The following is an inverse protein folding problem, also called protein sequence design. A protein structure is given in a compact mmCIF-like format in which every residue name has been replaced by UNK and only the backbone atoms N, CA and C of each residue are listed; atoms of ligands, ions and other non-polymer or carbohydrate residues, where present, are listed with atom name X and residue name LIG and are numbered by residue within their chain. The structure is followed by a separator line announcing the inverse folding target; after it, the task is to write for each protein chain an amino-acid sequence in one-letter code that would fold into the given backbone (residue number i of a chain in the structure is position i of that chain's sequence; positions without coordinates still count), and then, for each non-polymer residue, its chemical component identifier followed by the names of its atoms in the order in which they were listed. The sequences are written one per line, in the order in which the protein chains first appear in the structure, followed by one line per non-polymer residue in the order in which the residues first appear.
data_IF_732690679004
#
_entry.id   IF_732690679004
#
_cell.length_a   1.000
_cell.length_b   1.000
_cell.length_c   1.000
_cell.angle_alpha   90.00
_cell.angle_beta   90.00
_cell.angle_gamma   90.00
#
_symmetry.space_group_name_H-M   'P 1'
#
loop_
_entity.id
_entity.type
_entity.pdbx_description
1 polymer ?
#
# COMPACT_ATOMS: atom_id res chain seq x y z
N UNK A 1 -13.77 26.89 27.95
CA UNK A 1 -15.29 26.45 27.23
C UNK A 1 -14.64 25.76 25.75
N UNK A 2 -14.42 24.50 25.45
CA UNK A 2 -14.09 24.02 24.32
C UNK A 2 -15.23 23.66 23.12
N UNK A 3 -14.23 24.39 21.77
CA UNK A 3 -15.60 23.88 20.90
C UNK A 3 -15.43 22.56 20.27
N UNK A 4 -15.81 21.44 20.94
CA UNK A 4 -15.67 20.20 19.88
C UNK A 4 -16.44 20.69 18.43
N UNK A 5 -15.61 20.73 17.35
CA UNK A 5 -16.42 20.40 15.93
C UNK A 5 -16.89 18.72 16.22
N UNK A 6 -18.08 18.81 16.26
CA UNK A 6 -18.58 17.40 15.82
C UNK A 6 -18.78 17.68 14.11
N UNK A 7 -17.53 16.77 13.57
CA UNK A 7 -17.59 16.65 12.16
C UNK A 7 -18.30 15.48 12.10
N UNK A 8 -19.73 16.47 11.38
CA UNK A 8 -20.71 15.15 10.84
C UNK A 8 -20.34 14.39 9.67
N UNK A 9 -20.12 12.96 10.05
CA UNK A 9 -20.13 11.78 8.51
C UNK A 9 -19.64 11.92 7.65
N UNK A 10 -17.81 12.43 7.75
CA UNK A 10 -17.46 12.29 6.21
C UNK A 10 -16.91 10.75 6.23
N UNK A 11 -17.64 10.54 5.05
CA UNK A 11 -17.73 9.19 4.86
C UNK A 11 -16.31 8.40 4.37
N UNK A 12 -16.24 6.89 4.26
CA UNK A 12 -14.84 6.28 4.25
C UNK A 12 -13.93 6.86 3.84
N UNK A 13 -12.81 6.95 4.67
CA UNK A 13 -11.65 7.44 4.56
C UNK A 13 -10.32 6.94 4.44
N UNK A 14 -9.18 7.13 3.97
CA UNK A 14 -8.11 6.12 3.86
C UNK A 14 -6.60 7.22 3.81
N UNK A 15 -5.62 6.54 4.05
CA UNK A 15 -3.80 7.38 3.66
C UNK A 15 -3.42 6.40 3.12
N UNK A 16 -2.60 7.13 2.30
CA UNK A 16 -1.64 6.27 1.53
C UNK A 16 -0.09 6.59 1.98
N UNK A 17 0.52 6.11 2.91
CA UNK A 17 2.04 6.58 3.51
C UNK A 17 2.85 6.07 2.84
N UNK A 18 4.10 6.60 2.28
CA UNK A 18 4.98 6.75 1.54
C UNK A 18 6.05 6.82 2.19
N UNK A 19 7.45 5.79 2.24
CA UNK A 19 8.65 5.73 2.86
C UNK A 19 9.81 5.89 1.95
N UNK A 20 10.54 6.59 2.05
CA UNK A 20 12.16 5.83 1.02
C UNK A 20 12.76 5.72 1.60
N UNK A 21 13.04 4.24 1.85
CA UNK A 21 13.87 3.80 2.66
C UNK A 21 15.33 3.73 3.15
N UNK A 22 15.90 4.20 1.62
CA UNK A 22 17.04 5.56 1.93
C UNK A 22 17.18 6.52 2.57
N UNK A 23 16.46 6.94 3.25
CA UNK A 23 16.43 7.97 4.34
C UNK A 23 16.52 7.74 5.76
N UNK A 24 16.43 6.69 5.75
CA UNK A 24 16.72 5.64 6.79
C UNK A 24 17.74 5.58 7.75
N UNK A 25 18.18 5.79 8.45
CA UNK A 25 19.91 5.76 8.99
C UNK A 25 20.05 4.27 9.51
N UNK A 26 21.17 3.44 9.52
CA UNK A 26 21.32 2.28 9.21
C UNK A 26 21.22 1.87 10.90
N UNK A 27 21.66 2.67 11.88
CA UNK A 27 21.24 3.23 13.30
C UNK A 27 19.76 2.52 13.82
N UNK A 28 19.20 3.38 13.03
CA UNK A 28 17.49 3.31 13.03
C UNK A 28 17.39 1.85 12.94
N UNK A 29 17.72 1.89 11.40
CA UNK A 29 17.56 0.51 11.18
C UNK A 29 17.41 -0.58 12.45
N UNK A 30 18.80 -1.05 12.93
CA UNK A 30 19.12 -2.05 13.84
C UNK A 30 18.25 -1.72 15.10
N UNK A 31 17.59 -0.35 15.56
CA UNK A 31 16.59 -0.37 16.56
C UNK A 31 15.62 -0.85 16.08
N UNK A 32 14.79 -0.51 15.10
CA UNK A 32 13.40 -0.98 14.56
C UNK A 32 13.48 -2.34 14.31
N UNK A 33 14.75 -2.89 14.32
CA UNK A 33 15.01 -4.79 13.60
C UNK A 33 14.54 -4.85 15.53
N UNK A 34 14.63 -4.40 16.61
CA UNK A 34 14.40 -5.01 17.96
C UNK A 34 12.96 -4.83 18.10
N UNK A 35 11.80 -4.01 17.59
CA UNK A 35 10.45 -3.50 17.49
C UNK A 35 9.60 -4.93 16.72
N UNK A 36 10.25 -5.71 16.16
CA UNK A 36 9.76 -6.94 15.43
C UNK A 36 9.25 -7.22 16.59
N UNK A 37 7.92 -8.19 16.54
CA UNK A 37 7.01 -9.19 17.02
C UNK A 37 7.69 -10.36 16.61
N UNK A 38 7.31 -11.64 17.57
CA UNK A 38 7.83 -12.67 17.18
C UNK A 38 7.65 -13.10 15.59
N UNK A 39 6.37 -12.97 15.58
CA UNK A 39 6.10 -13.37 14.03
C UNK A 39 7.02 -13.06 12.78
N UNK A 40 7.10 -11.58 13.58
CA UNK A 40 7.72 -10.41 12.02
C UNK A 40 9.50 -11.03 12.52
N UNK A 41 10.08 -11.10 13.21
CA UNK A 41 10.80 -11.52 13.45
C UNK A 41 11.43 -12.58 12.85
N UNK A 42 11.08 -14.04 13.28
CA UNK A 42 11.12 -15.18 12.49
C UNK A 42 11.14 -14.49 10.69
N UNK A 43 10.27 -14.07 10.29
CA UNK A 43 9.83 -13.71 8.99
C UNK A 43 11.10 -13.07 8.11
N UNK A 44 11.45 -12.15 9.20
CA UNK A 44 12.16 -11.01 8.87
C UNK A 44 13.83 -11.98 8.66
N UNK A 45 13.84 -12.99 9.68
CA UNK A 45 15.10 -13.81 9.56
C UNK A 45 15.44 -14.65 8.23
N UNK A 46 14.28 -14.88 7.04
CA UNK A 46 14.49 -15.40 6.47
C UNK A 46 14.72 -14.86 5.16
N UNK A 47 14.99 -13.42 5.08
CA UNK A 47 15.63 -12.75 3.78
C UNK A 47 16.99 -12.68 3.86
N UNK A 48 17.25 -13.10 2.85
CA UNK A 48 18.61 -13.14 2.41
C UNK A 48 18.84 -11.75 2.14
N UNK A 49 18.42 -11.11 1.08
CA UNK A 49 18.77 -9.92 0.29
C UNK A 49 18.22 -8.65 1.10
N UNK A 50 19.45 -8.07 1.24
CA UNK A 50 19.61 -7.18 2.14
C UNK A 50 18.25 -5.66 2.20
N UNK A 51 17.97 -5.81 0.79
CA UNK A 51 16.98 -4.68 0.41
C UNK A 51 15.45 -5.08 1.07
N UNK A 52 15.52 -6.57 0.43
CA UNK A 52 13.96 -7.44 1.27
C UNK A 52 14.20 -7.09 2.10
N UNK A 53 15.18 -7.59 3.12
CA UNK A 53 14.83 -7.50 5.05
C UNK A 53 14.23 -6.06 5.12
N UNK A 54 15.45 -5.02 4.30
CA UNK A 54 15.23 -3.87 4.43
C UNK A 54 13.55 -3.36 4.51
N UNK A 55 13.02 -3.06 3.44
CA UNK A 55 11.68 -2.93 2.59
C UNK A 55 10.49 -4.01 3.53
N UNK A 56 10.51 -5.09 4.00
CA UNK A 56 10.05 -6.41 4.66
C UNK A 56 9.91 -4.88 6.18
N UNK A 57 10.91 -5.32 7.00
CA UNK A 57 10.90 -4.38 8.46
C UNK A 57 10.51 -2.88 8.30
N UNK A 58 10.85 -2.34 7.33
CA UNK A 58 10.21 -0.61 7.39
C UNK A 58 8.85 -0.56 6.50
N UNK A 59 8.44 -1.76 6.07
CA UNK A 59 6.82 -1.74 5.74
C UNK A 59 5.99 -2.11 7.26
N UNK A 60 6.47 -2.95 8.30
CA UNK A 60 5.90 -3.09 9.67
C UNK A 60 6.06 -1.77 10.37
N UNK A 61 7.02 -1.03 10.05
CA UNK A 61 7.28 0.11 10.84
C UNK A 61 6.32 1.46 10.60
N UNK A 62 5.97 1.21 8.91
CA UNK A 62 5.52 2.49 8.46
C UNK A 62 3.76 1.98 8.70
N UNK A 63 3.36 0.52 9.08
CA UNK A 63 2.35 -0.08 9.04
C UNK A 63 2.11 0.46 10.90
N UNK A 64 2.33 0.19 11.45
CA UNK A 64 2.29 0.80 12.81
C UNK A 64 2.46 1.95 13.21
N UNK A 65 3.42 3.07 12.41
CA UNK A 65 3.27 4.62 12.90
C UNK A 65 1.61 5.12 11.81
N UNK A 66 1.14 4.76 11.11
CA UNK A 66 0.00 4.89 10.30
C UNK A 66 -1.29 4.30 10.75
N UNK A 67 -0.95 3.24 11.07
CA UNK A 67 -2.17 2.86 12.53
C UNK A 67 -2.06 3.78 13.75
N UNK A 68 -1.50 3.87 14.53
CA UNK A 68 -0.80 4.77 15.57
C UNK A 68 -1.57 6.21 15.37
N UNK A 69 -1.26 6.57 13.90
CA UNK A 69 -1.58 8.32 13.80
C UNK A 69 -3.60 8.18 13.75
N UNK A 70 -4.16 6.81 13.10
CA UNK A 70 -5.23 6.72 13.17
C UNK A 70 -6.09 6.20 14.39
N UNK A 71 -5.54 5.77 15.26
CA UNK A 71 -6.45 5.17 16.54
C UNK A 71 -5.86 6.20 17.74
N UNK A 72 -4.59 6.58 17.73
CA UNK A 72 -4.29 7.30 19.05
C UNK A 72 -2.88 5.68 19.79
N UNK A 73 -3.70 4.85 19.06
CA UNK A 73 -2.78 3.87 20.10
C UNK A 73 -1.03 3.81 19.69
N UNK A 74 -0.31 4.09 21.13
CA UNK A 74 1.53 3.99 21.01
C UNK A 74 1.74 2.97 19.85
N UNK A 75 2.47 3.42 18.79
CA UNK A 75 2.97 2.31 17.47
C UNK A 75 3.39 1.10 17.91
N UNK A 76 4.47 0.91 19.30
CA UNK A 76 5.46 0.38 19.91
C UNK A 76 3.85 -0.67 20.43
N UNK A 77 2.98 -0.71 20.93
CA UNK A 77 1.65 -1.24 21.46
C UNK A 77 0.88 -2.08 20.13
N UNK A 78 1.39 -1.63 19.18
CA UNK A 78 0.36 -2.04 17.76
C UNK A 78 1.33 -3.23 17.55
N UNK A 79 0.56 -4.70 17.80
CA UNK A 79 1.11 -5.71 16.90
C UNK A 79 0.88 -6.44 15.98
N UNK A 80 1.53 -6.66 15.09
CA UNK A 80 1.62 -7.23 13.71
C UNK A 80 1.73 -9.13 13.84
N UNK A 81 1.13 -9.70 13.23
CA UNK A 81 1.30 -11.45 13.24
C UNK A 81 1.03 -11.27 11.90
N UNK A 82 2.52 -12.09 11.24
CA UNK A 82 2.58 -12.58 10.30
C UNK A 82 1.61 -13.51 9.86
N UNK A 83 0.99 -13.82 8.67
CA UNK A 83 -0.16 -14.78 8.43
C UNK A 83 0.70 -15.64 6.89
N UNK A 84 1.26 -16.98 6.85
CA UNK A 84 1.75 -17.42 5.67
C UNK A 84 0.78 -17.36 4.67
N UNK A 85 0.87 -16.88 3.29
CA UNK A 85 0.05 -16.94 2.19
C UNK A 85 -1.08 -15.55 2.37
N UNK A 86 -1.26 -14.68 3.41
CA UNK A 86 -2.02 -13.45 3.60
C UNK A 86 -1.28 -12.59 4.10
N UNK A 87 -2.13 -11.43 3.79
CA UNK A 87 -1.76 -10.25 4.69
C UNK A 87 -1.66 -10.10 5.92
N UNK A 88 -0.57 -9.84 6.75
CA UNK A 88 -0.34 -9.71 8.15
C UNK A 88 -1.36 -8.83 8.96
N UNK A 89 -1.96 -9.30 10.34
CA UNK A 89 -2.80 -9.05 10.91
C UNK A 89 -2.46 -7.96 11.64
N UNK A 90 -3.14 -6.77 11.92
CA UNK A 90 -2.85 -5.79 12.87
C UNK A 90 -3.78 -6.22 14.29
N UNK A 91 -3.09 -6.54 15.54
CA UNK A 91 -3.47 -6.68 16.53
C UNK A 91 -3.50 -4.97 17.21
N UNK A 92 -4.43 -4.86 17.92
CA UNK A 92 -4.44 -3.33 19.08
C UNK A 92 -4.59 -4.08 20.51
N UNK A 93 -4.28 -3.17 21.40
CA UNK A 93 -4.79 -3.41 22.82
C UNK A 93 -5.89 -3.57 22.93
N UNK A 94 -6.03 -3.76 24.24
CA UNK A 94 -7.95 -4.16 25.04
C UNK A 94 -8.76 -3.33 25.15
N UNK A 95 -9.82 -3.06 24.71
CA UNK A 95 -10.83 -1.77 24.40
C UNK A 95 -10.76 -1.24 23.17
N UNK A 96 -10.14 -1.26 21.97
CA UNK A 96 -9.96 -1.27 20.75
C UNK A 96 -11.00 -1.81 20.30
N UNK A 97 -12.06 -0.75 19.72
CA UNK A 97 -13.49 -1.13 19.12
C UNK A 97 -13.11 -1.84 17.72
N UNK A 98 -12.40 -1.15 16.93
CA UNK A 98 -11.93 -1.10 15.23
C UNK A 98 -10.92 -1.60 14.92
N UNK A 99 -10.31 -2.78 14.61
CA UNK A 99 -9.09 -2.79 13.82
C UNK A 99 -8.50 -2.08 12.26
N UNK A 100 -8.10 -0.98 12.17
CA UNK A 100 -7.91 -0.91 10.86
C UNK A 100 -7.39 -1.52 9.93
N UNK A 101 -7.78 -1.48 8.77
CA UNK A 101 -7.14 -2.52 7.47
C UNK A 101 -6.20 -1.77 7.07
N UNK A 102 -5.39 -2.53 6.46
CA UNK A 102 -3.89 -2.06 5.71
C UNK A 102 -3.54 -2.99 4.80
N UNK A 103 -3.21 -2.58 3.40
CA UNK A 103 -2.06 -3.39 2.70
C UNK A 103 -0.83 -2.51 2.21
N UNK A 104 -0.08 -2.91 2.28
CA UNK A 104 1.58 -2.66 2.14
C UNK A 104 2.13 -2.70 0.51
N UNK A 105 2.61 -2.52 0.28
CA UNK A 105 3.83 -2.74 -1.14
C UNK A 105 4.61 -1.99 -1.37
N UNK A 106 5.62 -2.20 -1.96
CA UNK A 106 7.29 -1.29 -2.19
C UNK A 106 7.25 -1.74 -3.93
N UNK A 107 8.76 -0.61 -3.79
CA UNK A 107 9.14 -1.17 -5.09
C UNK A 107 10.63 -0.30 -5.33
N UNK A 108 11.72 -1.37 -4.83
CA UNK A 108 12.99 -0.36 -5.34
C UNK A 108 13.44 -0.28 -3.25
N UNK A 109 13.92 1.02 -3.79
CA UNK A 109 13.80 1.66 -2.08
C UNK A 109 12.54 2.18 -1.28
N UNK A 110 11.17 2.63 -2.07
CA UNK A 110 10.53 2.92 -1.44
C UNK A 110 9.30 1.96 -0.98
N UNK A 111 8.76 2.12 0.27
CA UNK A 111 7.76 1.02 0.84
C UNK A 111 6.53 2.35 1.34
N UNK A 112 5.31 1.59 0.96
CA UNK A 112 4.32 2.27 0.83
C UNK A 112 3.43 1.48 1.96
N UNK A 113 2.22 2.34 2.70
CA UNK A 113 1.51 1.80 3.33
C UNK A 113 0.02 2.13 3.30
N UNK A 114 -0.88 1.54 3.17
CA UNK A 114 -2.52 2.13 3.06
C UNK A 114 -3.19 1.70 4.21
N UNK A 115 -4.04 2.59 5.20
CA UNK A 115 -4.68 2.23 6.12
C UNK A 115 -5.94 2.88 6.07
N UNK A 116 -7.34 2.17 6.79
CA UNK A 116 -8.35 3.12 7.11
C UNK A 116 -9.15 2.17 8.32
N UNK A 117 -10.20 2.86 8.83
CA UNK A 117 -11.25 2.41 9.71
C UNK A 117 -12.17 1.48 9.46
N UNK A 118 -12.30 1.88 8.09
CA UNK A 118 -14.02 1.44 7.28
C UNK A 118 -13.85 0.71 5.90
N UNK A 119 -13.01 0.71 5.33
CA UNK A 119 -12.48 0.81 4.20
C UNK A 119 -11.44 -0.74 4.18
N UNK A 120 -11.87 -1.41 3.19
CA UNK A 120 -10.63 -2.76 2.55
C UNK A 120 -10.31 -2.18 2.13
N UNK A 121 -8.82 -2.28 1.85
CA UNK A 121 -7.90 -1.19 0.90
C UNK A 121 -6.37 -2.56 0.11
N UNK A 122 -6.26 -2.64 -0.93
CA UNK A 122 -5.42 -2.93 -1.77
C UNK A 122 -4.49 -2.09 -2.13
N UNK A 123 -2.93 -1.85 -2.13
CA UNK A 123 -2.13 -0.59 -2.06
C UNK A 123 -1.38 -0.97 -3.16
N UNK A 124 -0.83 -0.95 -4.44
CA UNK A 124 0.23 -1.11 -4.96
C UNK A 124 1.08 -0.02 -5.38
N UNK A 125 2.61 -0.34 -5.80
CA UNK A 125 3.63 1.16 -6.12
C UNK A 125 4.60 0.74 -6.85
N UNK A 126 4.92 1.26 -8.00
CA UNK A 126 6.04 0.45 -9.23
C UNK A 126 6.62 2.65 -9.17
N UNK A 127 8.22 2.14 -9.13
CA UNK A 127 8.81 2.87 -10.13
C UNK A 127 8.84 2.80 -11.58
N UNK A 128 8.37 4.03 -12.36
CA UNK A 128 8.41 3.73 -13.46
C UNK A 128 10.33 3.49 -14.51
N UNK A 129 10.38 2.38 -14.63
CA UNK A 129 11.73 2.00 -15.06
C UNK A 129 11.92 2.15 -16.58
N UNK A 130 12.23 3.11 -17.24
CA UNK A 130 12.60 3.20 -18.59
C UNK A 130 13.04 1.78 -19.20
N UNK A 131 13.99 1.25 -18.67
CA UNK A 131 14.81 0.10 -19.33
C UNK A 131 13.82 -1.51 -19.11
N UNK A 132 13.00 -1.27 -18.09
CA UNK A 132 12.07 -2.31 -17.76
C UNK A 132 11.29 -2.89 -19.76
N UNK A 133 11.57 -4.00 -19.58
CA UNK A 133 11.00 -4.99 -20.95
C UNK A 133 9.11 -5.34 -20.82
N UNK A 134 8.68 -3.98 -20.59
CA UNK A 134 7.27 -3.85 -20.56
C UNK A 134 6.00 -4.98 -21.60
N UNK A 135 7.08 -4.87 -22.59
CA UNK A 135 6.32 -5.72 -23.49
C UNK A 135 6.20 -7.28 -23.75
N UNK A 136 7.72 -7.77 -22.88
CA UNK A 136 7.38 -9.16 -22.51
C UNK A 136 6.67 -9.54 -21.19
N UNK A 137 7.00 -8.57 -20.24
CA UNK A 137 5.80 -8.44 -19.24
C UNK A 137 4.30 -8.45 -19.58
N UNK A 138 4.05 -7.47 -20.37
CA UNK A 138 2.70 -7.84 -20.68
C UNK A 138 1.92 -8.95 -21.47
N UNK A 139 2.30 -9.59 -22.28
CA UNK A 139 2.75 -11.07 -22.58
C UNK A 139 2.05 -12.14 -21.71
N UNK A 140 2.37 -12.16 -20.36
CA UNK A 140 2.72 -12.85 -19.15
C UNK A 140 1.79 -12.38 -18.05
N UNK A 141 1.29 -10.94 -17.93
CA UNK A 141 0.37 -10.59 -17.27
C UNK A 141 -0.91 -10.09 -17.70
N UNK A 142 -1.05 -9.32 -18.64
CA UNK A 142 -2.02 -9.43 -19.19
C UNK A 142 -3.03 -10.13 -20.05
N UNK A 143 -4.48 -10.10 -20.26
CA UNK A 143 -5.15 -10.31 -21.07
C UNK A 143 -5.17 -9.77 -22.02
N UNK A 144 -5.79 -10.42 -23.48
CA UNK A 144 -5.48 -10.01 -24.80
C UNK A 144 -6.15 -8.86 -24.90
N UNK A 145 -7.35 -8.11 -24.53
CA UNK A 145 -7.71 -7.13 -24.53
C UNK A 145 -6.99 -6.06 -23.46
N UNK A 146 -6.17 -6.21 -22.78
CA UNK A 146 -5.17 -5.06 -21.87
C UNK A 146 -4.09 -4.95 -22.96
N UNK A 147 -3.61 -6.63 -23.42
CA UNK A 147 -2.80 -6.49 -24.60
C UNK A 147 -2.46 -5.44 -25.62
N UNK A 148 -3.56 -5.52 -25.98
CA UNK A 148 -4.12 -4.50 -27.26
C UNK A 148 -4.41 -3.05 -27.14
N UNK A 149 -4.36 -2.55 -25.68
CA UNK A 149 -5.03 -1.74 -25.60
C UNK A 149 -3.40 -1.01 -25.17
N UNK A 150 -2.79 -1.23 -24.55
CA UNK A 150 -1.23 -1.54 -23.65
C UNK A 150 -0.78 -0.75 -25.31
N UNK A 151 -0.53 -1.26 -26.49
CA UNK A 151 -0.37 -1.41 -28.04
C UNK A 151 -0.84 -0.38 -28.35
N UNK A 152 -1.81 0.36 -28.14
CA UNK A 152 -2.65 1.23 -29.00
C UNK A 152 -1.92 2.60 -28.18
N UNK A 153 -1.33 2.19 -27.43
CA UNK A 153 -0.69 3.68 -26.69
C UNK A 153 0.26 4.61 -27.06
N UNK A 154 0.35 5.94 -27.21
CA UNK A 154 1.31 6.82 -27.56
C UNK A 154 3.13 5.81 -26.97
N UNK A 155 3.81 6.20 -27.91
CA UNK A 155 5.03 5.85 -27.63
C UNK A 155 5.91 6.16 -25.87
N UNK A 156 5.27 7.58 -26.17
CA UNK A 156 5.31 7.99 -24.54
C UNK A 156 4.76 8.09 -23.72
N UNK A 157 3.26 7.28 -24.05
CA UNK A 157 2.18 7.32 -23.10
C UNK A 157 2.40 5.45 -22.39
N UNK A 158 3.33 4.74 -23.21
CA UNK A 158 2.63 3.41 -23.57
C UNK A 158 3.41 2.87 -22.04
N UNK A 159 4.52 3.72 -21.21
CA UNK A 159 5.54 3.06 -20.33
C UNK A 159 4.20 3.53 -19.00
N UNK A 160 4.34 4.43 -18.35
CA UNK A 160 2.97 5.13 -17.78
C UNK A 160 1.74 4.33 -17.99
N UNK A 161 1.72 3.76 -19.10
CA UNK A 161 -0.14 3.20 -19.13
C UNK A 161 0.28 1.42 -18.63
N UNK A 162 1.24 1.03 -19.02
CA UNK A 162 2.26 0.07 -18.13
C UNK A 162 1.86 -0.53 -17.11
N UNK A 163 2.61 0.66 -16.29
CA UNK A 163 2.57 1.15 -14.77
C UNK A 163 1.18 0.81 -13.94
N UNK A 164 0.51 1.75 -14.65
CA UNK A 164 -1.17 2.05 -14.16
C UNK A 164 -1.71 1.05 -14.14
N UNK A 165 -1.54 0.06 -15.35
CA UNK A 165 -2.88 -1.15 -15.54
C UNK A 165 -2.07 -1.65 -14.73
N UNK A 166 -0.76 -2.83 -14.28
CA UNK A 166 0.14 -3.37 -13.69
C UNK A 166 -0.40 -2.55 -12.04
N UNK A 167 0.06 -1.70 -11.68
CA UNK A 167 -0.66 -1.79 -10.24
C UNK A 167 -1.82 -1.90 -10.07
N UNK A 168 -2.87 -1.30 -10.85
CA UNK A 168 -4.12 -1.53 -10.80
C UNK A 168 -4.34 -3.43 -10.86
N UNK A 169 -3.99 -4.03 -11.14
CA UNK A 169 -3.84 -5.25 -10.99
C UNK A 169 -3.64 -6.13 -9.72
N UNK A 170 -2.08 -5.55 -9.22
CA UNK A 170 -1.60 -6.06 -8.26
C UNK A 170 -2.43 -5.24 -6.63
N UNK A 171 -2.75 -4.01 -6.68
CA UNK A 171 -3.51 -3.39 -6.04
C UNK A 171 -5.33 -3.99 -5.55
N UNK A 172 -5.63 -4.50 -6.84
CA UNK A 172 -6.96 -5.18 -6.86
C UNK A 172 -6.93 -6.77 -5.99
N UNK A 173 -5.94 -7.37 -6.34
CA UNK A 173 -5.50 -8.61 -6.44
C UNK A 173 -5.35 -8.30 -4.94
N UNK A 174 -4.92 -7.41 -3.76
CA UNK A 174 -4.39 -7.39 -2.80
C UNK A 174 -5.63 -7.42 -1.88
N UNK A 175 -6.54 -6.33 -2.48
CA UNK A 175 -7.60 -6.17 -2.10
C UNK A 175 -8.34 -7.22 -1.95
N UNK A 176 -8.85 -8.09 -3.36
CA UNK A 176 -9.54 -9.34 -3.24
C UNK A 176 -9.22 -10.44 -2.53
N UNK A 177 -7.53 -10.38 -2.49
CA UNK A 177 -7.30 -11.42 -1.40
C UNK A 177 -7.79 -11.19 0.23
N UNK A 178 -7.74 -9.85 0.68
CA UNK A 178 -7.76 -9.54 1.90
C UNK A 178 -9.63 -9.38 2.04
N UNK A 179 -10.51 -10.08 1.18
CA UNK A 179 -11.72 -9.91 1.36
C UNK A 179 -12.00 -11.02 1.55
N UNK A 180 -11.34 -11.96 0.90
CA UNK A 180 -11.37 -13.74 0.75
C UNK A 180 -12.22 -13.89 -0.84
N UNK A 181 -12.08 -13.00 -1.32
CA UNK A 181 -12.57 -13.17 -2.78
C UNK A 181 -11.58 -13.85 -3.91
N UNK A 182 -12.32 -14.36 -4.94
CA UNK A 182 -11.35 -14.85 -6.01
C UNK A 182 -11.68 -13.47 -7.27
N UNK A 183 -10.02 -13.18 -8.13
CA UNK A 183 -10.05 -11.97 -8.98
C UNK A 183 -10.53 -12.70 -10.50
N UNK A 184 -11.25 -12.50 -10.94
CA UNK A 184 -11.31 -12.00 -12.49
C UNK A 184 -12.16 -11.07 -12.82
N UNK A 185 -11.07 -10.25 -13.16
CA UNK A 185 -12.06 -8.57 -13.64
C UNK A 185 -11.46 -8.08 -15.21
N UNK A 186 -11.94 -7.57 -15.89
CA UNK A 186 -11.78 -6.47 -16.84
C UNK A 186 -11.82 -5.48 -16.41
N UNK A 187 -10.21 -4.74 -16.86
CA UNK A 187 -10.24 -3.69 -15.87
C UNK A 187 -10.40 -2.53 -16.93
N UNK A 188 -10.98 -2.69 -18.26
CA UNK A 188 -11.25 -2.00 -19.32
C UNK A 188 -12.50 -1.31 -19.32
N UNK A 189 -12.74 -0.03 -19.43
CA UNK A 189 -14.17 0.45 -19.91
C UNK A 189 -14.18 0.93 -21.79
N UNK A 190 -15.33 -0.06 -22.38
CA UNK A 190 -15.71 0.37 -23.63
C UNK A 190 -14.69 -0.04 -24.42
N UNK A 191 -15.26 0.02 -25.95
CA UNK A 191 -13.93 -0.79 -26.88
C UNK A 191 -12.46 0.49 -27.45
N UNK A 192 -13.19 1.23 -26.96
CA UNK A 192 -11.49 2.49 -26.73
C UNK A 192 -10.98 2.00 -25.24
N UNK A 193 -11.21 0.92 -24.85
CA UNK A 193 -10.26 0.86 -23.23
C UNK A 193 -9.76 2.25 -22.68
N UNK A 194 -10.56 2.77 -21.82
CA UNK A 194 -9.80 3.83 -20.32
C UNK A 194 -9.92 2.41 -19.29
N UNK A 195 -8.89 2.66 -18.03
CA UNK A 195 -8.57 1.86 -16.95
C UNK A 195 -9.78 2.35 -16.12
N UNK A 196 -10.32 1.52 -15.86
CA UNK A 196 -11.85 1.64 -15.17
C UNK A 196 -11.43 2.64 -14.15
N UNK A 197 -11.70 3.28 -13.27
CA UNK A 197 -11.67 3.67 -12.07
C UNK A 197 -12.61 3.06 -11.06
N UNK A 198 -13.72 2.72 -11.01
CA UNK A 198 -14.36 1.41 -10.75
C UNK A 198 -15.11 0.57 -11.10
N UNK A 199 -15.82 -0.12 -10.25
CA UNK A 199 -17.07 -1.64 -10.49
C UNK A 199 -18.16 -1.43 -8.95
N UNK A 200 -18.93 -2.08 -9.64
CA UNK A 200 -19.97 -2.17 -8.47
C UNK A 200 -19.30 -2.91 -7.13
N UNK A 201 -18.12 -3.47 -7.06
CA UNK A 201 -17.38 -4.33 -5.82
C UNK A 201 -15.86 -3.60 -5.12
N UNK A 202 -15.89 -2.46 -6.11
CA UNK A 202 -13.91 -2.02 -6.58
C UNK A 202 -13.87 -0.61 -6.96
N UNK A 203 -13.32 0.48 -6.36
CA UNK A 203 -13.23 1.62 -6.65
C UNK A 203 -11.47 2.17 -6.27
N UNK A 204 -11.25 2.86 -7.46
CA UNK A 204 -9.47 3.16 -7.75
C UNK A 204 -9.53 4.05 -7.75
N UNK A 205 -8.17 4.58 -7.20
CA UNK A 205 -7.55 5.88 -6.98
C UNK A 205 -5.83 5.86 -7.44
N UNK A 206 -5.99 6.65 -8.45
CA UNK A 206 -4.00 6.89 -8.79
C UNK A 206 -3.59 8.04 -8.59
N UNK A 207 -2.76 7.84 -7.69
CA UNK A 207 -1.74 9.23 -7.02
C UNK A 207 -0.83 9.96 -7.73
N UNK A 208 -0.70 11.30 -8.18
CA UNK A 208 0.84 11.47 -8.38
C UNK A 208 1.74 11.47 -7.58
N UNK A 209 3.35 10.85 -8.36
CA UNK A 209 4.74 10.94 -7.28
C UNK A 209 5.26 11.29 -8.47
N UNK A 210 6.56 11.87 -8.42
CA UNK A 210 7.77 11.98 -9.68
C UNK A 210 7.88 11.12 -10.15
N UNK A 211 8.31 9.89 -9.90
CA UNK A 211 8.95 8.38 -10.01
C UNK A 211 7.99 7.64 -9.80
N UNK A 212 6.91 7.40 -9.18
CA UNK A 212 6.02 6.36 -8.73
C UNK A 212 4.76 6.11 -9.34
N UNK A 213 4.58 4.99 -10.00
CA UNK A 213 2.99 5.03 -10.32
C UNK A 213 2.17 4.62 -8.59
N UNK A 214 1.51 4.71 -8.09
CA UNK A 214 0.44 4.67 -6.69
C UNK A 214 -0.65 4.62 -6.80
N UNK A 215 -1.54 3.10 -6.86
CA UNK A 215 -3.04 2.53 -7.19
C UNK A 215 -2.95 2.22 -5.68
N UNK A 216 -4.26 3.18 -5.42
CA UNK A 216 -5.02 2.30 -4.07
C UNK A 216 -6.31 1.62 -4.62
N UNK A 217 -6.97 0.66 -4.01
CA UNK A 217 -8.44 0.28 -4.58
C UNK A 217 -9.01 -0.34 -2.98
N UNK A 218 -10.02 0.05 -3.06
CA UNK A 218 -10.83 0.09 -2.01
C UNK A 218 -12.07 -1.15 -2.49
N UNK A 219 -12.97 -1.87 -1.16
CA UNK A 219 -14.24 -2.02 -1.42
C UNK A 219 -15.24 -1.44 -1.46
N UNK A 220 -15.55 0.03 -1.61
CA UNK A 220 -16.29 1.55 -1.18
C UNK A 220 -15.55 2.53 -1.67
N UNK A 221 -16.20 3.22 -2.17
CA UNK A 221 -16.28 4.56 -2.36
C UNK A 221 -15.44 5.81 -0.91
N UNK A 222 -14.34 6.06 -1.32
CA UNK A 222 -13.30 6.88 -0.15
C UNK A 222 -13.83 8.31 -0.68
N UNK A 223 -13.77 8.91 0.80
CA UNK A 223 -14.66 10.61 0.44
C UNK A 223 -13.27 11.14 0.28
N UNK A 224 -11.83 11.07 0.78
CA UNK A 224 -10.69 11.94 1.14
C UNK A 224 -9.86 9.79 1.00
N UNK A 225 -8.94 10.51 -0.07
CA UNK A 225 -7.33 9.61 0.24
C UNK A 225 -6.18 10.77 -0.14
N UNK A 226 -5.88 10.22 1.49
CA UNK A 226 -4.97 11.43 1.78
C UNK A 226 -3.18 10.85 1.36
N UNK A 227 -1.98 11.50 1.07
CA UNK A 227 -1.25 11.06 1.03
C UNK A 227 0.08 11.53 1.70
N UNK A 228 0.68 10.86 2.54
CA UNK A 228 1.79 11.14 3.64
C UNK A 228 2.76 10.67 2.95
N UNK A 229 3.56 11.58 2.60
CA UNK A 229 5.47 10.99 2.50
C UNK A 229 6.20 11.45 3.51
N UNK A 230 6.69 10.28 4.13
CA UNK A 230 7.68 10.60 5.26
C UNK A 230 8.97 10.92 4.65
N UNK A 231 9.79 12.03 4.88
CA UNK A 231 10.87 12.54 4.55
C UNK A 231 12.18 11.86 5.50
N UNK A 232 11.70 10.90 6.41
CA UNK A 232 12.41 10.26 7.06
C UNK A 232 11.79 9.40 8.15
N UNK A 233 12.11 8.34 8.70
CA UNK A 233 11.85 7.90 10.11
C UNK A 233 12.93 7.66 10.93
N UNK A 234 13.07 8.41 11.68
CA UNK A 234 14.26 7.66 12.69
C UNK A 234 13.70 7.89 14.38
N UNK A 235 14.65 6.91 15.29
CA UNK A 235 14.19 7.07 16.42
C UNK A 235 12.93 8.10 17.46
N UNK A 236 13.55 9.17 16.58
CA UNK A 236 12.81 10.25 17.74
C UNK A 236 11.52 10.49 17.08
N UNK A 237 11.51 10.73 16.10
CA UNK A 237 9.66 10.31 15.32
C UNK A 237 9.40 9.29 15.55
N UNK A 238 9.88 8.10 16.29
CA UNK A 238 9.19 7.09 16.30
C UNK A 238 8.62 7.15 18.11
N UNK A 239 9.90 7.32 19.05
CA UNK A 239 9.32 7.68 20.18
C UNK A 239 8.03 8.74 20.55
N UNK A 240 8.56 9.99 19.63
CA UNK A 240 7.44 10.59 19.75
C UNK A 240 5.96 10.47 19.48
N UNK A 241 5.94 9.20 18.63
CA UNK A 241 4.37 8.86 17.88
C UNK A 241 4.10 7.71 18.86
N UNK A 242 4.54 7.22 20.31
CA UNK A 242 4.56 6.20 21.25
C UNK A 242 3.96 7.20 22.41
#
# INVERSE_FOLDING_TARGET
MLNSPTNKFAGPSAAVWLLNSNTVREDDIAFFAQRLGASEAQRYACFTRRERQRQFLLGRMLVRLAVANLTAVPAGEIEIVERPGSAPRIVLPYGQLLTPNSSISHSRDWVACTVSLEATLGVDIEINDPGRDIVGLSQFAFQQDEQLWLSRQPDTARLPAFYQLWSTREALYKLMSSLGRETTLSLLNGMNGQLAQQDRDWHRYASTHSNLTIVVCSDRALSELRQVELTGLTLAEWLSAN
#
